data_IF_182603493244
#
_entry.id   IF_182603493244
#
_cell.length_a   1.000
_cell.length_b   1.000
_cell.length_c   1.000
_cell.angle_alpha   90.00
_cell.angle_beta   90.00
_cell.angle_gamma   90.00
#
_symmetry.space_group_name_H-M   'P 1'
#
loop_
_entity.id
_entity.type
_entity.pdbx_description
1 polymer ?
#
# COMPACT_ATOMS: atom_id res chain seq x y z
N UNK A 1 -63.38 19.11 -10.15
CA UNK A 1 -62.94 18.18 -11.02
C UNK A 1 -60.66 18.79 -10.61
N UNK A 2 -61.16 20.19 -10.22
CA UNK A 2 -59.28 20.60 -10.53
C UNK A 2 -58.75 20.36 -9.47
N UNK A 3 -59.34 20.05 -7.96
CA UNK A 3 -58.47 19.95 -6.52
C UNK A 3 -57.41 18.39 -6.88
N UNK A 4 -58.00 17.48 -7.46
CA UNK A 4 -57.34 16.13 -7.90
C UNK A 4 -56.16 16.49 -8.94
N UNK A 5 -56.03 16.88 -9.69
CA UNK A 5 -54.76 17.22 -10.82
C UNK A 5 -53.56 17.46 -9.93
N UNK A 6 -54.05 18.87 -8.84
CA UNK A 6 -53.27 19.42 -8.41
C UNK A 6 -52.32 18.34 -7.40
N UNK A 7 -53.61 17.65 -6.82
CA UNK A 7 -52.52 16.43 -5.66
C UNK A 7 -51.85 15.57 -6.74
N UNK A 8 -52.03 14.96 -7.82
CA UNK A 8 -51.70 13.89 -8.98
C UNK A 8 -50.18 14.65 -8.96
N UNK A 9 -50.52 16.04 -9.43
CA UNK A 9 -49.13 16.54 -10.11
C UNK A 9 -48.07 16.77 -8.68
N UNK A 10 -48.62 16.99 -7.61
CA UNK A 10 -47.66 17.26 -6.40
C UNK A 10 -46.83 16.07 -5.72
N UNK A 11 -48.04 14.87 -6.33
CA UNK A 11 -47.07 13.21 -5.82
C UNK A 11 -46.52 12.74 -6.59
N UNK A 12 -47.00 12.96 -7.94
CA UNK A 12 -45.42 12.91 -9.33
C UNK A 12 -44.12 13.87 -9.02
N UNK A 13 -44.08 14.95 -8.23
CA UNK A 13 -43.07 16.01 -8.58
C UNK A 13 -42.24 15.49 -7.53
N UNK A 14 -42.96 15.04 -6.06
CA UNK A 14 -42.35 14.46 -5.02
C UNK A 14 -41.71 13.53 -5.14
N UNK A 15 -41.89 12.79 -6.23
CA UNK A 15 -41.76 11.02 -6.42
C UNK A 15 -40.40 11.26 -7.37
N UNK A 16 -40.42 12.36 -8.12
CA UNK A 16 -39.47 12.37 -8.69
C UNK A 16 -38.25 13.26 -8.38
N UNK A 17 -38.12 14.56 -7.02
CA UNK A 17 -37.23 14.95 -6.28
C UNK A 17 -36.72 13.67 -5.32
N UNK A 18 -37.05 12.51 -4.91
CA UNK A 18 -36.71 11.85 -4.10
C UNK A 18 -36.18 10.62 -4.88
N UNK A 19 -36.00 11.14 -6.05
CA UNK A 19 -34.96 9.66 -7.02
C UNK A 19 -33.61 10.17 -7.33
N UNK A 20 -33.67 11.89 -7.09
CA UNK A 20 -32.48 12.66 -7.42
C UNK A 20 -31.96 12.72 -6.22
N UNK A 21 -31.83 12.50 -4.75
CA UNK A 21 -31.39 12.51 -3.64
C UNK A 21 -30.64 11.10 -3.44
N UNK A 22 -30.40 10.51 -3.89
CA UNK A 22 -29.63 9.14 -4.06
C UNK A 22 -28.49 8.95 -4.70
N UNK A 23 -27.83 10.35 -5.20
CA UNK A 23 -26.39 9.94 -5.92
C UNK A 23 -25.79 11.59 -4.95
N UNK A 24 -25.97 11.66 -4.56
CA UNK A 24 -25.32 13.14 -3.57
C UNK A 24 -24.72 12.60 -2.36
N UNK A 25 -24.39 11.39 -1.77
CA UNK A 25 -23.67 11.29 -0.86
C UNK A 25 -23.05 9.87 -1.06
N UNK A 26 -22.20 10.58 -2.45
CA UNK A 26 -20.80 10.07 -2.05
C UNK A 26 -19.59 10.82 -1.39
N UNK A 27 -20.22 10.87 -0.30
CA UNK A 27 -18.89 11.18 1.10
C UNK A 27 -17.78 9.74 0.67
N UNK A 28 -17.00 10.21 -0.45
CA UNK A 28 -15.48 9.56 -0.22
C UNK A 28 -15.50 9.81 1.70
N UNK A 29 -15.75 9.09 2.40
CA UNK A 29 -14.69 8.15 3.39
C UNK A 29 -13.54 8.22 2.71
N UNK A 30 -13.02 9.00 2.80
CA UNK A 30 -11.40 8.81 2.37
C UNK A 30 -10.68 7.96 3.45
N UNK A 31 -11.25 6.50 3.89
CA UNK A 31 -10.52 5.39 4.35
C UNK A 31 -9.29 4.74 3.59
N UNK A 32 -8.72 6.02 2.96
CA UNK A 32 -6.95 5.60 2.80
C UNK A 32 -6.58 5.24 4.32
N UNK A 33 -6.53 3.93 4.09
CA UNK A 33 -5.81 2.99 4.71
C UNK A 33 -4.47 3.32 4.69
N UNK A 34 -3.54 4.38 5.28
CA UNK A 34 -2.47 4.69 5.54
C UNK A 34 -1.66 3.49 6.00
N UNK A 35 -1.19 2.48 4.97
CA UNK A 35 -0.37 1.89 5.61
C UNK A 35 1.01 1.98 5.91
N UNK A 36 1.19 3.16 6.08
CA UNK A 36 2.33 4.08 6.07
C UNK A 36 3.83 3.97 5.34
N UNK A 37 4.90 3.60 6.20
CA UNK A 37 6.25 3.23 5.06
C UNK A 37 6.44 2.05 4.85
N UNK A 38 6.53 1.62 4.04
CA UNK A 38 7.04 0.14 3.44
C UNK A 38 8.21 0.33 2.59
N UNK A 39 9.11 -0.37 3.62
CA UNK A 39 10.73 -0.54 2.87
C UNK A 39 10.79 -1.55 1.76
N UNK A 40 11.86 -1.33 0.95
CA UNK A 40 12.68 -2.10 -0.59
C UNK A 40 13.93 -2.37 -0.72
N UNK A 41 14.40 -3.23 -0.73
CA UNK A 41 15.75 -3.75 -1.40
C UNK A 41 16.14 -2.65 -2.60
N UNK A 42 15.34 -3.06 -3.26
CA UNK A 42 15.61 -2.77 -4.83
C UNK A 42 14.79 -1.78 -5.53
N UNK A 43 15.11 -1.37 -6.67
CA UNK A 43 14.25 -0.17 -7.41
C UNK A 43 13.37 -1.66 -7.99
N UNK A 44 13.78 -2.54 -8.56
CA UNK A 44 12.81 -3.74 -8.97
C UNK A 44 12.09 -4.07 -8.03
N UNK A 45 12.07 -4.51 -6.87
CA UNK A 45 10.81 -4.50 -5.69
C UNK A 45 10.08 -3.56 -5.63
N UNK A 46 10.71 -2.07 -5.90
CA UNK A 46 9.77 -1.12 -5.46
C UNK A 46 8.76 -0.64 -6.44
N UNK A 47 9.17 -1.31 -7.44
CA UNK A 47 8.25 -0.82 -8.86
C UNK A 47 7.07 -2.03 -8.80
N UNK A 48 7.34 -3.15 -7.89
CA UNK A 48 6.75 -4.33 -7.74
C UNK A 48 5.25 -3.61 -6.82
N UNK A 49 6.14 -3.00 -5.61
CA UNK A 49 5.29 -2.90 -4.23
C UNK A 49 4.43 -2.01 -4.71
N UNK A 50 5.08 -0.67 -5.37
CA UNK A 50 4.65 0.16 -5.81
C UNK A 50 3.40 0.02 -6.66
N UNK A 51 3.18 -0.56 -7.33
CA UNK A 51 2.20 -0.97 -8.23
C UNK A 51 0.98 -1.78 -7.38
N UNK A 52 1.26 -2.05 -6.47
CA UNK A 52 0.04 -2.81 -5.36
C UNK A 52 0.06 -2.27 -4.83
N UNK A 53 0.66 -1.04 -4.13
CA UNK A 53 -0.03 -0.30 -2.65
C UNK A 53 -0.38 1.07 -3.43
N UNK A 54 -0.27 1.47 -4.19
CA UNK A 54 -0.73 3.26 -4.99
C UNK A 54 0.03 3.74 -4.40
N UNK A 55 -1.23 4.42 -3.81
CA UNK A 55 -0.96 5.69 -2.66
C UNK A 55 -1.84 5.50 -1.32
N UNK A 56 -1.54 3.90 -1.11
CA UNK A 56 -1.58 3.63 0.24
C UNK A 56 -0.90 3.64 1.46
N UNK A 57 0.49 3.43 0.66
CA UNK A 57 1.90 3.39 1.46
C UNK A 57 2.72 4.18 0.70
N UNK A 58 3.63 4.73 1.40
CA UNK A 58 5.09 5.18 1.09
C UNK A 58 5.58 4.48 0.71
N UNK A 59 6.44 3.62 -0.15
CA UNK A 59 7.51 2.95 -1.01
C UNK A 59 8.87 3.98 -1.04
N UNK A 60 9.73 3.29 0.38
CA UNK A 60 11.35 3.64 -0.01
C UNK A 60 12.39 2.46 -0.48
N UNK A 61 13.48 2.79 -1.24
CA UNK A 61 14.38 2.09 -1.58
C UNK A 61 15.35 1.75 -0.10
N UNK A 62 16.09 0.97 -0.12
CA UNK A 62 17.08 0.60 0.65
C UNK A 62 18.66 1.22 -0.06
N UNK A 63 18.76 -0.04 -0.70
CA UNK A 63 20.07 0.25 -1.47
C UNK A 63 20.39 1.11 -2.45
N UNK A 64 20.74 2.15 -3.04
CA UNK A 64 20.51 3.17 -4.02
C UNK A 64 21.06 2.63 -5.52
N UNK A 65 20.35 3.38 -6.58
CA UNK A 65 21.44 2.49 -7.70
C UNK A 65 21.67 2.74 -8.82
N UNK A 66 22.62 3.35 -7.99
CA UNK A 66 24.17 3.25 -8.68
C UNK A 66 25.30 2.53 -7.55
N UNK A 67 24.90 1.44 -6.23
CA UNK A 67 25.60 0.59 -5.99
C UNK A 67 24.86 -0.81 -6.03
N UNK A 68 25.67 -1.25 -6.80
CA UNK A 68 25.48 -3.39 -6.75
C UNK A 68 24.51 -3.22 -5.61
N UNK A 69 23.04 -3.96 -5.57
CA UNK A 69 23.09 -4.58 -4.23
C UNK A 69 23.30 -5.38 -3.71
N UNK A 70 24.28 -6.75 -4.32
CA UNK A 70 25.03 -7.75 -3.38
C UNK A 70 26.02 -7.07 -3.16
N UNK A 71 26.55 -5.58 -3.03
CA UNK A 71 27.79 -5.23 -2.31
C UNK A 71 27.32 -3.95 -1.11
N UNK A 72 26.06 -3.59 -1.25
CA UNK A 72 25.53 -2.72 -0.31
C UNK A 72 25.61 -3.13 0.68
N UNK A 73 26.07 -2.08 1.93
CA UNK A 73 26.10 -2.46 3.37
C UNK A 73 24.79 -1.29 4.00
N UNK A 74 23.80 -1.57 4.61
CA UNK A 74 22.99 -0.62 5.42
C UNK A 74 24.05 0.01 6.18
N UNK A 75 23.65 1.56 6.06
CA UNK A 75 24.00 2.14 7.01
C UNK A 75 23.03 2.41 8.70
N UNK A 76 23.86 3.13 9.63
CA UNK A 76 22.93 3.00 10.85
C UNK A 76 22.00 3.68 10.37
N UNK A 77 21.81 4.65 9.89
CA UNK A 77 20.32 5.32 9.10
C UNK A 77 19.31 4.68 8.98
N UNK A 78 19.89 3.56 7.85
CA UNK A 78 18.88 2.93 6.94
C UNK A 78 18.36 2.09 7.90
N UNK A 79 19.14 0.94 9.02
CA UNK A 79 18.67 0.61 9.86
C UNK A 79 17.83 1.03 10.64
N UNK A 80 17.56 2.37 11.11
CA UNK A 80 16.56 2.61 12.05
C UNK A 80 15.51 3.27 10.63
N UNK A 81 15.53 3.57 9.60
CA UNK A 81 14.34 3.45 8.89
C UNK A 81 13.48 2.26 8.94
N UNK A 82 14.29 1.07 8.61
CA UNK A 82 14.01 0.05 8.33
C UNK A 82 13.06 -0.50 9.55
N UNK A 83 13.65 -0.28 10.43
CA UNK A 83 13.16 -0.57 11.97
C UNK A 83 11.62 0.40 12.25
N UNK A 84 11.91 1.07 11.55
CA UNK A 84 10.40 2.30 11.31
C UNK A 84 9.22 1.87 10.75
N UNK A 85 9.84 0.90 9.66
CA UNK A 85 8.73 0.69 8.76
C UNK A 85 7.90 -0.05 8.98
N UNK A 86 6.77 -0.58 8.32
CA UNK A 86 5.43 -1.15 8.56
C UNK A 86 5.99 -2.73 8.02
N UNK A 87 6.87 -2.28 6.99
CA UNK A 87 6.88 -4.07 6.23
C UNK A 87 7.97 -3.80 5.28
N UNK A 88 9.15 -4.72 4.91
CA UNK A 88 10.16 -5.11 4.39
C UNK A 88 9.96 -6.19 3.15
N UNK A 89 9.93 -5.68 2.25
CA UNK A 89 10.02 -6.45 0.97
C UNK A 89 11.59 -6.53 0.15
N UNK A 90 12.09 -8.03 -0.38
CA UNK A 90 13.63 -8.06 -0.79
C UNK A 90 13.13 -8.56 -1.41
N UNK A 91 14.37 -9.08 -2.62
CA UNK A 91 13.94 -10.14 -4.04
C UNK A 91 14.38 -11.71 -3.22
N UNK A 92 15.85 -12.03 -2.49
CA UNK A 92 15.48 -13.56 -1.90
C UNK A 92 16.59 -13.97 -2.66
N UNK A 93 16.91 -15.20 -2.45
CA UNK A 93 18.01 -15.90 -3.42
C UNK A 93 19.03 -15.67 -3.10
N UNK A 94 19.54 -14.96 -2.47
CA UNK A 94 21.13 -14.63 -1.65
C UNK A 94 21.60 -13.19 -2.66
N UNK A 95 20.45 -12.79 -3.71
CA UNK A 95 20.43 -10.82 -4.45
C UNK A 95 20.87 -10.17 -3.12
N UNK A 96 20.99 -10.26 -1.45
CA UNK A 96 21.06 -9.23 -1.26
C UNK A 96 21.54 -9.84 0.29
N UNK A 97 22.74 -10.26 -0.06
CA UNK A 97 23.28 -11.59 1.08
C UNK A 97 23.36 -10.70 2.78
N UNK A 98 23.18 -8.92 2.32
CA UNK A 98 23.29 -8.46 4.23
C UNK A 98 22.16 -8.23 4.80
N UNK A 99 20.79 -9.38 4.19
CA UNK A 99 19.00 -8.80 4.49
C UNK A 99 19.34 -9.80 5.99
N UNK A 100 19.71 -11.52 5.53
CA UNK A 100 19.59 -11.91 7.01
C UNK A 100 20.44 -11.33 7.99
N UNK A 101 21.56 -11.08 7.88
CA UNK A 101 22.07 -10.87 8.90
C UNK A 101 21.35 -9.35 9.23
N UNK A 102 20.81 -7.97 8.87
CA UNK A 102 19.95 -7.41 9.02
C UNK A 102 18.96 -7.16 9.68
N UNK A 103 18.37 -8.15 9.66
CA UNK A 103 16.78 -8.80 10.46
C UNK A 103 17.27 -9.52 11.47
N UNK A 104 17.97 -10.10 11.53
CA UNK A 104 18.66 -11.15 12.38
C UNK A 104 19.34 -10.28 13.53
N UNK A 105 19.43 -8.91 13.48
CA UNK A 105 20.39 -7.64 14.45
C UNK A 105 19.25 -7.40 15.26
N UNK A 106 17.80 -7.39 14.33
CA UNK A 106 17.21 -6.67 15.15
C UNK A 106 16.07 -7.79 16.63
N UNK A 107 16.79 -8.95 16.42
CA UNK A 107 16.35 -10.10 17.75
C UNK A 107 14.36 -9.95 17.36
N UNK A 108 13.60 -9.52 18.87
CA UNK A 108 12.50 -9.60 19.15
C UNK A 108 11.81 -8.35 18.14
N UNK A 109 12.32 -7.33 17.97
CA UNK A 109 12.23 -6.15 17.08
C UNK A 109 11.85 -6.31 15.88
N UNK A 110 11.99 -8.06 15.12
CA UNK A 110 12.07 -7.86 14.09
C UNK A 110 10.28 -7.07 13.99
N UNK A 111 10.56 -6.52 11.77
CA UNK A 111 9.73 -6.00 11.43
C UNK A 111 9.45 -7.24 10.10
N UNK A 112 8.10 -7.22 10.12
CA UNK A 112 7.54 -8.33 9.21
C UNK A 112 8.14 -8.11 7.79
N UNK A 113 8.74 -9.06 7.08
CA UNK A 113 9.72 -9.09 6.00
C UNK A 113 9.26 -10.37 4.63
N UNK A 114 8.95 -10.12 4.01
CA UNK A 114 9.25 -10.77 2.93
C UNK A 114 9.35 -11.11 1.54
N UNK A 115 10.19 -12.03 1.12
CA UNK A 115 10.85 -12.60 0.00
C UNK A 115 9.41 -12.20 -1.57
N UNK A 116 9.82 -11.67 -2.16
CA UNK A 116 9.70 -11.45 -3.67
C UNK A 116 9.39 -12.47 -4.95
N UNK A 117 10.71 -12.99 -4.87
CA UNK A 117 10.47 -14.27 -5.73
C UNK A 117 9.43 -15.54 -5.53
N UNK A 118 9.05 -16.20 -6.15
CA UNK A 118 8.34 -17.30 -6.39
C UNK A 118 9.02 -18.72 -5.70
N UNK A 119 8.42 -19.07 -4.51
CA UNK A 119 9.37 -20.51 -4.17
C UNK A 119 8.82 -21.23 -5.38
N UNK A 120 9.80 -22.11 -5.91
CA UNK A 120 9.46 -23.22 -6.32
C UNK A 120 8.51 -24.01 -5.84
N UNK A 121 7.08 -24.38 -5.99
CA UNK A 121 6.17 -25.11 -5.40
C UNK A 121 7.30 -26.66 -5.91
N UNK A 122 7.96 -27.09 -5.47
CA UNK A 122 8.47 -28.41 -5.84
C UNK A 122 8.31 -29.52 -4.82
N UNK A 123 7.89 -30.49 -4.69
CA UNK A 123 7.68 -31.65 -4.57
C UNK A 123 7.05 -32.27 -3.31
#
# INVERSE_FOLDING_TARGET
MHSNWHRAVLVSLLMIFSSLAGCLESESEDDSTDLGTIMVSTYHVEQIVSAIVGDAATVEIMSPSNVPVHDYEPSAADLIKLQQSEMFFYHGLGLEPWVDATLSSFGENSIDSYQTHAMPTGE
#
